data_IF_703191977996
#
_entry.id   IF_703191977996
#
_cell.length_a   1.000
_cell.length_b   1.000
_cell.length_c   1.000
_cell.angle_alpha   90.00
_cell.angle_beta   90.00
_cell.angle_gamma   90.00
#
_symmetry.space_group_name_H-M   'P 1'
#
loop_
_entity.id
_entity.type
_entity.pdbx_description
1 polymer ?
#
# COMPACT_ATOMS: atom_id res chain seq x y z
N UNK A 1 22.83 10.87 -5.42
CA UNK A 1 23.05 9.16 -5.57
C UNK A 1 23.70 8.22 -5.41
N UNK A 2 25.13 9.31 -6.42
CA UNK A 2 26.27 8.09 -6.25
C UNK A 2 27.39 8.34 -5.28
N UNK A 3 26.85 9.84 -4.98
CA UNK A 3 27.81 10.35 -3.86
C UNK A 3 27.61 9.79 -2.26
N UNK A 4 26.61 9.30 -2.00
CA UNK A 4 25.94 8.65 -1.29
C UNK A 4 25.79 6.94 -0.89
N UNK A 5 26.87 6.68 -2.11
CA UNK A 5 27.03 5.07 -2.46
C UNK A 5 25.67 4.15 -2.84
N UNK A 6 24.42 5.12 -3.18
CA UNK A 6 23.44 3.88 -2.60
C UNK A 6 23.88 3.23 -4.32
N UNK A 7 23.74 3.67 -5.47
CA UNK A 7 24.01 2.91 -6.59
C UNK A 7 24.94 2.00 -6.66
N UNK A 8 26.25 2.22 -5.74
CA UNK A 8 27.12 0.77 -5.26
C UNK A 8 26.15 -0.45 -4.80
N UNK A 9 25.51 0.06 -3.58
CA UNK A 9 24.96 -0.73 -2.94
C UNK A 9 23.96 -1.84 -3.74
N UNK A 10 22.93 -0.80 -4.17
CA UNK A 10 22.07 -1.63 -5.26
C UNK A 10 23.04 -2.73 -6.46
N UNK A 11 24.25 -2.34 -6.48
CA UNK A 11 24.72 -3.64 -7.70
C UNK A 11 25.29 -4.62 -6.89
N UNK A 12 25.68 -4.65 -5.59
CA UNK A 12 26.03 -5.52 -4.32
C UNK A 12 25.15 -6.74 -5.30
N UNK A 13 25.93 -7.79 -4.75
CA UNK A 13 24.51 -8.89 -5.06
C UNK A 13 23.92 -9.63 -3.88
N UNK A 14 24.97 -9.16 -2.84
CA UNK A 14 24.24 -9.68 -1.55
C UNK A 14 22.87 -8.82 -1.26
N UNK A 15 22.95 -7.14 -1.51
CA UNK A 15 21.31 -6.70 -1.92
C UNK A 15 20.71 -6.71 -3.22
N UNK A 16 20.77 -7.49 -3.74
CA UNK A 16 20.23 -8.18 -4.66
C UNK A 16 18.53 -8.33 -4.50
N UNK A 17 18.61 -8.54 -3.40
CA UNK A 17 17.07 -8.79 -3.26
C UNK A 17 16.19 -7.40 -2.32
N UNK A 18 16.64 -6.72 -2.64
CA UNK A 18 15.47 -5.31 -2.51
C UNK A 18 15.10 -5.19 -2.04
N UNK A 19 14.61 -5.59 -0.86
CA UNK A 19 13.79 -5.45 -0.15
C UNK A 19 12.61 -6.76 -0.49
N UNK A 20 12.61 -7.49 -0.83
CA UNK A 20 11.30 -8.41 -1.14
C UNK A 20 11.42 -9.62 -0.16
N UNK A 21 10.03 -9.55 -0.22
CA UNK A 21 9.42 -10.31 1.26
C UNK A 21 9.66 -9.48 2.56
N UNK A 22 10.24 -7.99 2.56
CA UNK A 22 9.40 -7.72 3.58
C UNK A 22 8.19 -6.82 3.66
N UNK A 23 7.25 -6.07 4.59
CA UNK A 23 6.49 -6.12 4.92
C UNK A 23 6.91 -4.74 5.51
N UNK A 24 5.94 -3.47 4.63
CA UNK A 24 6.25 -2.53 5.15
C UNK A 24 4.73 -1.79 5.79
N UNK A 25 4.33 -1.66 7.06
CA UNK A 25 3.45 -0.64 7.68
C UNK A 25 3.64 0.70 7.75
N UNK A 26 2.72 1.17 7.35
CA UNK A 26 2.40 2.62 7.14
C UNK A 26 0.80 3.13 7.55
N UNK A 27 1.13 4.46 8.86
CA UNK A 27 0.42 5.10 9.44
C UNK A 27 0.23 6.61 9.51
N UNK A 28 -0.96 6.42 8.21
CA UNK A 28 -1.06 8.30 7.40
C UNK A 28 -2.29 8.38 7.08
N UNK A 29 -2.64 9.36 6.26
CA UNK A 29 -3.99 10.20 6.08
C UNK A 29 -5.00 8.89 5.16
N UNK A 30 -3.94 8.05 4.36
CA UNK A 30 -4.79 6.77 3.79
C UNK A 30 -3.70 6.03 3.03
N UNK A 31 -4.49 5.40 1.73
CA UNK A 31 -4.04 5.01 0.70
C UNK A 31 -4.56 5.22 -0.59
N UNK A 32 -4.40 5.63 -1.81
CA UNK A 32 -4.93 5.54 -2.94
C UNK A 32 -4.90 3.90 -3.49
N UNK A 33 -5.82 2.61 -2.81
CA UNK A 33 -5.18 1.53 -3.53
C UNK A 33 -5.85 1.15 -4.99
N UNK A 34 -6.15 2.02 -5.43
CA UNK A 34 -6.26 1.48 -7.06
C UNK A 34 -5.39 2.25 -7.78
N UNK A 35 -4.34 3.11 -7.48
CA UNK A 35 -3.17 2.97 -7.99
C UNK A 35 -2.56 1.91 -9.00
N UNK A 36 -2.19 2.15 -9.73
CA UNK A 36 -1.21 0.82 -10.38
C UNK A 36 0.23 0.87 -9.50
N UNK A 37 0.75 1.97 -9.20
CA UNK A 37 2.06 1.82 -8.31
C UNK A 37 2.12 0.70 -7.56
N UNK A 38 1.11 0.36 -6.80
CA UNK A 38 0.79 -0.93 -5.77
C UNK A 38 0.33 -1.89 -6.48
N UNK A 39 0.23 -2.15 -7.34
CA UNK A 39 -0.10 -4.11 -8.47
C UNK A 39 0.78 -4.11 -8.44
N UNK A 40 0.99 -5.45 -8.81
CA UNK A 40 1.93 -6.26 -9.13
C UNK A 40 1.28 -6.33 -10.93
N UNK A 41 2.54 -7.18 -11.75
CA UNK A 41 2.14 -7.23 -13.13
C UNK A 41 0.75 -8.17 -13.63
N UNK A 42 0.95 -8.61 -12.79
CA UNK A 42 -0.67 -9.65 -13.57
C UNK A 42 -1.98 -8.67 -12.82
N UNK A 43 -1.65 -7.47 -12.05
CA UNK A 43 -2.95 -7.13 -11.80
C UNK A 43 -3.41 -6.78 -10.40
N UNK A 44 -3.04 -7.61 -9.99
CA UNK A 44 -2.86 -7.99 -8.80
C UNK A 44 -2.75 -6.93 -7.66
N UNK A 45 -3.69 -6.35 -6.12
CA UNK A 45 -2.66 -5.74 -5.38
C UNK A 45 -1.49 -6.51 -4.81
N UNK A 46 -0.78 -5.36 -4.22
CA UNK A 46 0.47 -5.63 -3.69
C UNK A 46 0.26 -5.47 -2.10
N UNK A 47 -0.77 -4.90 -1.41
CA UNK A 47 -0.96 -4.23 -0.18
C UNK A 47 -1.72 -5.55 0.54
N UNK A 48 -1.21 -6.26 1.50
CA UNK A 48 -2.16 -7.19 2.28
C UNK A 48 -3.23 -6.86 3.41
N UNK A 49 -3.29 -5.27 3.74
CA UNK A 49 -4.45 -4.99 4.43
C UNK A 49 -4.36 -3.60 4.40
N UNK A 50 -5.42 -3.27 4.46
CA UNK A 50 -5.62 -1.58 4.68
C UNK A 50 -7.19 -1.09 5.82
N UNK A 51 -6.27 -0.86 6.87
CA UNK A 51 -7.38 -0.53 8.16
C UNK A 51 -7.46 0.91 8.09
N UNK A 52 -8.88 1.59 7.31
CA UNK A 52 -9.01 2.78 7.55
C UNK A 52 -10.17 3.39 8.68
N UNK A 53 -9.27 3.91 10.02
CA UNK A 53 -10.05 4.27 11.13
C UNK A 53 -10.75 5.39 10.92
N UNK A 54 -11.25 6.21 9.47
CA UNK A 54 -12.06 7.00 9.71
C UNK A 54 -13.75 6.27 9.35
N UNK A 55 -14.05 5.11 8.95
CA UNK A 55 -14.80 4.36 8.41
C UNK A 55 -15.89 3.54 10.05
N UNK A 56 -16.99 3.27 9.66
CA UNK A 56 -17.43 2.47 11.00
C UNK A 56 -16.88 1.49 11.23
N UNK A 57 -17.02 1.05 12.57
CA UNK A 57 -16.61 -0.19 13.29
C UNK A 57 -17.68 -1.41 11.77
N UNK A 58 -17.28 -2.47 11.23
CA UNK A 58 -18.01 -3.59 10.72
C UNK A 58 -17.79 -4.47 11.84
N UNK A 59 -19.32 -4.54 12.67
CA UNK A 59 -19.25 -5.35 13.75
C UNK A 59 -19.43 -7.38 13.17
N UNK A 60 -19.19 -7.19 12.25
CA UNK A 60 -19.36 -8.80 11.73
C UNK A 60 -17.66 -8.84 11.30
N UNK A 61 -16.76 -8.44 11.54
CA UNK A 61 -15.33 -8.52 11.25
C UNK A 61 -14.48 -8.15 12.41
N UNK A 62 -14.17 -9.43 13.26
CA UNK A 62 -13.15 -9.14 14.30
C UNK A 62 -11.94 -8.98 13.46
N UNK A 63 -10.96 -8.45 13.92
CA UNK A 63 -9.86 -8.68 13.11
C UNK A 63 -8.70 -9.48 13.22
N UNK A 64 -7.98 -10.54 12.51
CA UNK A 64 -7.83 -11.49 12.82
C UNK A 64 -6.68 -11.44 14.32
N UNK A 65 -6.68 -12.09 14.84
CA UNK A 65 -5.73 -12.38 16.01
C UNK A 65 -5.93 -11.35 17.24
N UNK A 66 -7.09 -10.82 17.32
CA UNK A 66 -7.25 -9.88 18.54
C UNK A 66 -8.00 -10.79 18.88
N UNK A 67 -7.84 -11.17 20.48
CA UNK A 67 -8.58 -11.89 21.57
C UNK A 67 -9.77 -11.29 21.84
N UNK A 68 -10.61 -12.52 21.85
CA UNK A 68 -12.53 -11.69 22.12
C UNK A 68 -12.10 -11.17 23.78
N UNK A 69 -11.50 -11.11 24.38
CA UNK A 69 -11.23 -9.82 25.23
C UNK A 69 -10.25 -9.21 25.70
N UNK A 70 -10.42 -8.11 24.75
CA UNK A 70 -10.01 -6.58 25.20
C UNK A 70 -10.73 -5.88 26.45
N UNK A 71 -9.81 -6.18 27.44
CA UNK A 71 -9.89 -5.50 28.82
C UNK A 71 -10.39 -4.05 29.05
N UNK A 72 -9.95 -3.42 28.02
CA UNK A 72 -10.60 -1.58 27.71
C UNK A 72 -11.13 -1.15 27.41
N UNK A 73 -12.73 -2.15 27.28
CA UNK A 73 -14.45 -1.68 26.92
C UNK A 73 -13.69 -0.49 25.41
N UNK A 74 -12.43 -0.86 24.64
CA UNK A 74 -12.56 -0.17 23.56
C UNK A 74 -13.37 -0.66 22.70
N UNK A 75 -14.34 0.39 22.16
CA UNK A 75 -14.92 0.49 20.91
C UNK A 75 -13.56 -0.07 19.95
N UNK A 76 -14.13 -0.73 19.43
CA UNK A 76 -13.31 -1.46 18.07
C UNK A 76 -13.59 -0.08 17.18
N UNK A 77 -12.70 0.53 15.91
CA UNK A 77 -13.22 1.42 15.48
C UNK A 77 -12.14 1.21 13.80
N UNK A 78 -13.16 2.05 13.08
CA UNK A 78 -12.12 1.85 11.71
C UNK A 78 -12.41 0.43 11.04
N UNK A 79 -12.77 0.26 9.91
CA UNK A 79 -13.01 -0.96 8.97
C UNK A 79 -11.41 -1.49 8.61
N UNK A 80 -11.06 -2.77 8.48
CA UNK A 80 -10.44 -3.75 7.82
C UNK A 80 -10.45 -4.06 6.83
N UNK A 81 -9.74 -4.10 5.34
CA UNK A 81 -10.07 -4.66 4.27
C UNK A 81 -8.73 -5.84 4.37
N UNK A 82 -9.05 -6.82 3.77
CA UNK A 82 -8.06 -8.22 3.60
C UNK A 82 -7.83 -8.16 2.02
N UNK A 83 -6.65 -8.32 1.96
CA UNK A 83 -5.89 -8.53 0.58
C UNK A 83 -7.03 -9.20 -1.16
N UNK A 84 -8.16 -10.06 -0.23
CA UNK A 84 -8.72 -10.65 -1.22
C UNK A 84 -9.95 -9.63 -1.39
N UNK A 85 -10.33 -8.60 -0.48
CA UNK A 85 -11.50 -7.95 -0.79
C UNK A 85 -10.96 -6.22 -1.47
N UNK A 86 -9.62 -6.11 -1.69
CA UNK A 86 -8.85 -5.47 -2.30
C UNK A 86 -8.35 -5.93 -4.22
N UNK A 87 -8.46 -7.40 -3.59
CA UNK A 87 -8.48 -7.63 -5.49
C UNK A 87 -9.75 -7.60 -5.86
N UNK A 88 -10.71 -7.89 -4.93
CA UNK A 88 -12.30 -8.18 -5.79
C UNK A 88 -12.62 -6.81 -6.01
N UNK A 89 -12.75 -5.65 -4.85
CA UNK A 89 -12.89 -4.24 -5.82
C UNK A 89 -11.91 -3.71 -6.96
N UNK A 90 -10.77 -3.92 -7.25
CA UNK A 90 -9.86 -3.69 -8.02
C UNK A 90 -10.55 -4.06 -9.88
N UNK A 91 -11.68 -5.51 -9.60
CA UNK A 91 -12.48 -6.09 -10.65
C UNK A 91 -13.54 -5.48 -10.82
N UNK A 92 -14.10 -4.68 -9.75
CA UNK A 92 -15.31 -3.91 -10.18
C UNK A 92 -15.16 -2.57 -11.12
N UNK A 93 -15.97 -1.74 -11.97
CA UNK A 93 -16.61 -0.82 -12.67
C UNK A 93 -16.19 0.39 -11.42
N UNK A 94 -16.46 0.37 -10.16
CA UNK A 94 -16.29 1.24 -9.09
C UNK A 94 -16.00 0.23 -8.31
N UNK A 95 -14.79 0.61 -7.60
CA UNK A 95 -13.90 -0.09 -6.78
C UNK A 95 -14.11 0.04 -4.95
N UNK A 96 -14.62 1.65 -5.37
CA UNK A 96 -14.81 2.03 -3.86
C UNK A 96 -16.37 1.59 -3.23
N UNK A 97 -17.26 1.20 -4.48
CA UNK A 97 -18.57 0.10 -3.66
C UNK A 97 -18.18 -0.89 -2.83
N UNK A 98 -17.33 -1.58 -2.99
CA UNK A 98 -16.54 -2.93 -2.34
C UNK A 98 -15.57 -2.31 -0.89
N UNK A 99 -14.67 -0.98 -1.06
CA UNK A 99 -13.79 -0.77 -0.39
C UNK A 99 -13.89 1.03 -0.54
N UNK A 100 -14.59 1.34 0.28
CA UNK A 100 -14.67 2.33 0.35
C UNK A 100 -13.65 3.49 1.04
N UNK A 101 -12.33 2.99 1.11
CA UNK A 101 -11.14 3.91 1.83
C UNK A 101 -10.89 4.71 0.69
N UNK A 102 -10.68 5.31 0.44
CA UNK A 102 -10.26 6.72 -0.04
C UNK A 102 -9.12 7.70 0.78
N UNK A 103 -7.99 8.25 0.27
CA UNK A 103 -6.57 9.18 0.39
C UNK A 103 -7.13 10.18 -0.13
N UNK A 104 -7.98 10.90 0.75
CA UNK A 104 -8.34 12.29 0.28
C UNK A 104 -7.17 13.49 0.14
N UNK A 105 -6.16 13.14 1.00
CA UNK A 105 -5.19 14.01 1.92
C UNK A 105 -4.24 14.12 0.55
N UNK A 106 -3.56 12.76 0.20
CA UNK A 106 -2.79 12.09 -0.62
C UNK A 106 -1.44 11.67 -0.33
N UNK A 107 -0.92 12.41 1.37
CA UNK A 107 -0.08 12.40 1.81
C UNK A 107 0.73 10.69 2.27
N UNK A 108 -0.34 10.21 3.08
CA UNK A 108 -0.04 8.64 2.65
C UNK A 108 0.36 7.45 1.55
N UNK A 109 -0.40 7.99 0.00
CA UNK A 109 -0.41 7.29 -0.94
C UNK A 109 0.58 8.00 -1.36
N UNK A 110 1.72 8.87 -1.05
CA UNK A 110 2.73 9.66 -2.06
C UNK A 110 3.51 8.70 -0.99
N UNK A 111 4.04 8.49 0.56
CA UNK A 111 4.80 7.70 0.88
C UNK A 111 4.78 6.52 0.57
N UNK A 112 3.52 5.93 0.46
CA UNK A 112 3.63 4.29 0.53
C UNK A 112 4.23 4.12 -0.88
N UNK A 113 3.80 5.76 -1.79
CA UNK A 113 4.87 5.14 -3.33
C UNK A 113 6.14 4.98 -3.21
N UNK A 114 6.54 6.16 -2.20
CA UNK A 114 8.09 6.05 -2.32
C UNK A 114 8.58 4.75 -1.48
N UNK A 115 8.10 4.27 -0.39
CA UNK A 115 8.25 3.33 0.09
C UNK A 115 8.43 1.64 -0.26
N UNK A 116 7.15 1.66 -1.15
CA UNK A 116 6.98 0.31 -1.32
C UNK A 116 6.17 0.10 -2.85
N UNK A 117 6.07 1.55 -3.45
CA UNK A 117 5.70 1.32 -5.17
C UNK A 117 6.33 0.68 -6.26
N UNK A 118 5.63 0.34 -7.27
CA UNK A 118 6.64 -0.33 -8.46
C UNK A 118 7.30 1.00 -8.69
N UNK A 119 7.78 1.12 -10.07
CA UNK A 119 8.11 1.93 -11.22
C UNK A 119 7.25 2.02 -12.13
N UNK A 120 6.37 2.95 -12.22
CA UNK A 120 5.60 3.49 -13.51
C UNK A 120 6.29 3.98 -14.93
N UNK A 121 6.26 3.33 -16.09
CA UNK A 121 6.86 4.43 -16.74
C UNK A 121 5.41 5.35 -16.89
N UNK A 122 5.92 6.65 -16.69
CA UNK A 122 5.25 7.71 -17.16
C UNK A 122 5.35 7.94 -18.10
N UNK A 123 4.45 7.51 -19.47
CA UNK A 123 4.60 7.74 -20.49
C UNK A 123 4.23 9.22 -21.14
N UNK A 124 4.26 10.33 -20.71
CA UNK A 124 3.07 11.26 -20.86
C UNK A 124 3.75 12.39 -20.28
N UNK A 125 4.86 12.39 -19.48
CA UNK A 125 5.48 13.78 -18.91
C UNK A 125 6.71 14.54 -19.78
N UNK A 126 6.07 14.31 -20.60
CA UNK A 126 7.53 15.58 -21.61
C UNK A 126 7.81 16.60 -20.90
N UNK A 127 9.28 16.36 -19.80
CA UNK A 127 10.20 17.26 -19.29
C UNK A 127 10.71 16.99 -17.92
N UNK A 128 10.09 16.05 -17.26
CA UNK A 128 10.94 15.62 -15.91
C UNK A 128 11.08 14.17 -15.92
N UNK A 129 12.29 13.61 -16.47
CA UNK A 129 12.49 12.04 -15.79
C UNK A 129 12.30 12.02 -14.47
N UNK A 130 11.52 11.20 -13.63
CA UNK A 130 11.46 11.13 -12.53
C UNK A 130 11.37 9.73 -12.40
N UNK A 131 12.72 9.13 -12.20
CA UNK A 131 13.02 7.63 -11.80
C UNK A 131 12.55 7.41 -10.53
N UNK A 132 11.16 7.11 -10.39
CA UNK A 132 10.66 6.63 -8.66
C UNK A 132 11.31 5.61 -8.76
N UNK A 133 11.88 5.25 -7.23
CA UNK A 133 12.73 4.38 -6.64
C UNK A 133 11.71 3.18 -7.30
N UNK A 134 12.91 1.88 -7.34
CA UNK A 134 12.29 0.63 -8.29
C UNK A 134 11.92 0.14 -6.49
N UNK A 135 10.61 0.12 -6.67
CA UNK A 135 10.23 -1.55 -5.29
C UNK A 135 10.87 -2.55 -5.57
N UNK A 136 11.49 -3.29 -4.63
CA UNK A 136 11.57 -4.55 -4.74
C UNK A 136 10.29 -5.58 -5.58
N UNK A 137 10.39 -6.10 -6.11
CA UNK A 137 9.54 -7.19 -6.29
C UNK A 137 9.78 -8.55 -5.40
#
# INVERSE_FOLDING_TARGET
MEAAGIVSALQTPALSNMGSGVIIGIVDTGIDYTSPVFRKSDGTTRILGLWDQTLPEDPSVLPPGVPEYYPMGGASYGTEFTHEEINEALTLEDPFSLVPSKDTDGHGTFLAGLAAGTAFPLQNFTGFNFTMARSAM
#
